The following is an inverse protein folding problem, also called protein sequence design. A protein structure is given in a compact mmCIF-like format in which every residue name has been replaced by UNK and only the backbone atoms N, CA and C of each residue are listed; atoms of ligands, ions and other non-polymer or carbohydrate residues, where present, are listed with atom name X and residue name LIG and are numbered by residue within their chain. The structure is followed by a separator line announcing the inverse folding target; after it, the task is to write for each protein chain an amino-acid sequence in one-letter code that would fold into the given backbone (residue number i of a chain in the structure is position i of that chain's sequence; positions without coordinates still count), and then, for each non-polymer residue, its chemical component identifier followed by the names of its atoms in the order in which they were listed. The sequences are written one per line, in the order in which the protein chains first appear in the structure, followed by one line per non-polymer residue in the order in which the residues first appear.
data_IF_040076130293
#
_entry.id   IF_040076130293
#
_cell.length_a   1.000
_cell.length_b   1.000
_cell.length_c   1.000
_cell.angle_alpha   90.00
_cell.angle_beta   90.00
_cell.angle_gamma   90.00
#
_symmetry.space_group_name_H-M   'P 1'
#
loop_
_entity.id
_entity.type
_entity.pdbx_description
1 polymer ?
#
# COMPACT_ATOMS: atom_id res chain seq x y z
N UNK A 1 16.81 6.15 -10.59
CA UNK A 1 16.92 7.06 -10.32
C UNK A 1 18.81 7.43 -10.46
N UNK A 2 19.18 8.93 -10.83
CA UNK A 2 20.76 8.91 -10.71
C UNK A 2 21.43 8.92 -9.61
N UNK A 3 22.31 8.52 -9.29
CA UNK A 3 23.26 8.85 -8.10
C UNK A 3 22.82 7.85 -7.25
N UNK A 4 22.36 6.64 -7.28
CA UNK A 4 21.16 5.81 -6.46
C UNK A 4 22.65 4.55 -5.80
N UNK A 5 23.52 4.22 -6.48
CA UNK A 5 24.23 3.57 -6.03
C UNK A 5 25.52 4.20 -4.92
N UNK A 6 25.58 5.30 -5.18
CA UNK A 6 26.30 6.29 -4.13
C UNK A 6 25.23 6.50 -3.21
N UNK A 7 24.35 7.04 -3.60
CA UNK A 7 23.36 7.04 -1.94
C UNK A 7 22.86 5.41 -1.11
N UNK A 8 23.19 4.81 -1.73
CA UNK A 8 22.98 3.28 -1.13
C UNK A 8 24.14 2.86 -0.16
N UNK A 9 24.92 3.73 -0.54
CA UNK A 9 26.66 3.27 -0.47
C UNK A 9 26.53 4.45 0.83
N UNK A 10 25.78 5.55 1.10
CA UNK A 10 26.18 6.52 2.29
C UNK A 10 25.89 7.98 1.69
N UNK A 11 25.96 7.95 0.47
CA UNK A 11 25.96 9.36 0.12
C UNK A 11 25.03 10.00 -0.56
N UNK A 12 23.65 10.19 0.27
CA UNK A 12 22.57 10.53 -0.19
C UNK A 12 22.56 12.14 -0.72
N UNK A 13 23.72 12.90 -0.66
CA UNK A 13 24.01 14.15 -1.93
C UNK A 13 23.89 13.34 -3.27
N UNK A 14 24.51 12.56 -2.81
CA UNK A 14 24.70 12.29 -4.62
C UNK A 14 23.70 11.65 -5.27
N UNK A 15 22.59 11.67 -4.87
CA UNK A 15 20.82 11.17 -5.01
C UNK A 15 20.47 12.32 -6.13
N UNK A 16 20.46 12.15 -7.14
CA UNK A 16 19.44 13.18 -8.28
C UNK A 16 18.13 13.80 -8.21
N UNK A 17 18.08 13.60 -6.52
CA UNK A 17 16.34 14.79 -6.53
C UNK A 17 16.62 15.82 -6.23
N UNK A 18 15.27 16.73 -6.99
CA UNK A 18 15.49 18.26 -5.77
C UNK A 18 13.78 18.81 -6.03
N UNK A 19 14.07 19.90 -5.27
CA UNK A 19 13.05 20.69 -5.04
C UNK A 19 13.22 22.49 -5.30
N UNK A 20 13.76 22.55 -6.24
CA UNK A 20 13.55 23.59 -7.14
C UNK A 20 13.18 24.72 -6.22
N UNK A 21 11.70 24.78 -5.94
CA UNK A 21 10.76 25.52 -5.18
C UNK A 21 9.83 24.79 -4.61
N UNK A 22 9.07 26.08 -3.90
CA UNK A 22 7.80 24.67 -3.39
C UNK A 22 6.58 24.10 -3.75
N UNK A 23 6.90 24.05 -5.30
CA UNK A 23 5.75 23.23 -5.90
C UNK A 23 6.16 22.52 -6.97
N UNK A 24 7.61 22.36 -7.07
CA UNK A 24 8.21 21.29 -8.00
C UNK A 24 9.37 20.51 -6.92
N UNK A 25 8.96 19.19 -7.72
CA UNK A 25 10.35 17.62 -7.34
C UNK A 25 10.07 17.43 -8.65
N UNK A 26 11.72 17.26 -8.18
CA UNK A 26 12.65 17.09 -9.97
C UNK A 26 12.91 16.03 -9.65
N UNK A 27 12.94 14.30 -10.44
CA UNK A 27 13.59 13.35 -10.32
C UNK A 27 14.73 13.20 -11.51
N UNK A 28 15.86 13.14 -11.59
CA UNK A 28 16.72 12.96 -13.41
C UNK A 28 16.89 11.21 -12.81
N UNK A 29 16.43 10.41 -13.91
CA UNK A 29 16.67 8.92 -14.15
C UNK A 29 18.27 8.81 -15.14
N UNK A 30 18.45 7.83 -14.28
CA UNK A 30 20.08 7.15 -15.37
C UNK A 30 19.86 6.73 -16.96
N UNK A 31 18.68 6.29 -16.75
CA UNK A 31 17.99 5.74 -18.29
C UNK A 31 16.76 6.64 -18.56
N UNK A 32 16.07 6.49 -19.92
CA UNK A 32 14.70 6.07 -19.95
C UNK A 32 14.05 5.35 -19.62
N UNK A 33 12.76 5.44 -18.75
CA UNK A 33 12.16 4.48 -18.14
C UNK A 33 10.47 5.24 -18.06
N UNK A 34 9.65 4.34 -19.39
CA UNK A 34 8.89 4.42 -19.70
C UNK A 34 7.39 4.55 -19.16
N UNK A 35 7.49 3.54 -17.90
CA UNK A 35 6.93 3.59 -17.04
C UNK A 35 7.22 3.96 -15.62
N UNK A 36 7.56 5.44 -15.40
CA UNK A 36 8.65 5.85 -13.91
C UNK A 36 6.85 6.58 -13.28
N UNK A 37 6.06 6.71 -14.11
CA UNK A 37 5.08 7.96 -13.81
C UNK A 37 4.08 6.35 -13.05
N UNK A 38 4.27 5.62 -13.66
CA UNK A 38 3.65 4.19 -12.60
C UNK A 38 4.23 3.84 -11.50
N UNK A 39 5.66 3.93 -11.72
CA UNK A 39 5.99 3.42 -10.51
C UNK A 39 6.15 4.56 -9.14
N UNK A 40 5.76 5.69 -9.54
CA UNK A 40 5.54 7.23 -8.99
C UNK A 40 4.22 7.06 -8.42
N UNK A 41 3.12 6.32 -8.62
CA UNK A 41 2.05 5.79 -7.96
C UNK A 41 2.06 4.95 -6.82
N UNK A 42 3.41 3.84 -6.53
CA UNK A 42 3.80 3.10 -5.46
C UNK A 42 3.60 3.80 -3.97
N UNK A 43 3.13 3.17 -3.40
CA UNK A 43 2.98 3.43 -2.42
C UNK A 43 4.28 4.30 -1.59
N UNK A 44 5.53 3.61 -1.54
CA UNK A 44 6.60 3.77 -0.95
C UNK A 44 7.31 5.12 -0.97
N UNK A 45 6.41 5.76 -2.61
CA UNK A 45 6.76 7.16 -2.85
C UNK A 45 6.10 7.80 -2.87
N UNK A 46 5.22 7.46 -2.18
CA UNK A 46 3.82 8.95 -1.40
C UNK A 46 4.53 9.67 -0.79
N UNK A 47 4.43 11.14 -0.67
CA UNK A 47 4.77 12.14 0.27
C UNK A 47 4.86 12.02 1.60
N UNK A 48 5.32 12.03 2.79
CA UNK A 48 5.12 12.16 3.99
C UNK A 48 5.05 13.63 4.30
N UNK A 49 4.54 13.86 5.54
CA UNK A 49 4.33 15.55 6.08
C UNK A 49 6.03 15.54 6.62
N UNK A 50 6.71 16.32 6.82
CA UNK A 50 7.80 16.30 7.06
C UNK A 50 7.59 16.62 8.80
N UNK A 51 7.15 17.44 8.86
CA UNK A 51 6.74 18.09 10.63
C UNK A 51 6.41 16.94 11.49
N UNK A 52 5.32 16.24 11.01
CA UNK A 52 4.72 14.68 11.73
C UNK A 52 6.30 13.78 11.65
N UNK A 53 7.06 13.62 11.05
CA UNK A 53 8.20 12.28 10.80
C UNK A 53 9.28 13.19 11.91
N UNK A 54 9.30 14.46 11.68
CA UNK A 54 10.25 14.98 12.35
C UNK A 54 10.07 15.08 14.05
N UNK A 55 8.55 15.09 14.37
CA UNK A 55 8.50 15.08 15.90
C UNK A 55 8.01 13.48 16.42
N UNK A 56 7.94 12.62 15.47
CA UNK A 56 7.47 11.31 15.91
C UNK A 56 8.45 10.26 15.53
N UNK A 57 9.50 10.48 14.62
CA UNK A 57 11.05 10.02 14.29
C UNK A 57 10.03 8.41 13.66
N UNK A 58 10.29 7.13 13.91
CA UNK A 58 9.72 6.16 13.33
C UNK A 58 7.93 5.91 13.87
N UNK A 59 7.55 6.14 14.94
CA UNK A 59 6.29 6.11 15.37
C UNK A 59 5.18 6.96 14.15
N UNK A 60 5.88 7.90 13.54
CA UNK A 60 4.67 9.12 12.51
C UNK A 60 3.93 7.93 11.75
N UNK A 61 3.90 6.96 11.45
CA UNK A 61 3.15 5.89 11.23
C UNK A 61 2.01 4.49 11.59
N UNK A 62 2.66 4.65 12.81
CA UNK A 62 1.81 3.57 13.87
C UNK A 62 0.88 4.06 14.69
N UNK A 63 0.21 4.90 14.27
CA UNK A 63 -1.08 5.65 15.56
C UNK A 63 -2.18 6.44 14.85
N UNK A 64 -3.52 6.21 14.65
CA UNK A 64 -4.46 7.80 14.05
C UNK A 64 -4.16 9.13 14.27
N UNK A 65 -3.37 9.04 15.12
CA UNK A 65 -3.22 10.56 15.98
C UNK A 65 -1.83 11.36 14.86
N UNK A 66 -0.87 10.23 14.25
CA UNK A 66 0.62 10.65 13.58
C UNK A 66 0.27 10.35 12.28
N UNK A 67 -0.67 10.00 12.07
CA UNK A 67 -1.03 9.48 10.70
C UNK A 67 -1.52 10.12 9.74
N UNK A 68 -0.87 11.20 9.09
CA UNK A 68 -1.74 12.42 8.52
C UNK A 68 -1.42 12.04 6.90
N UNK A 69 -2.15 12.32 6.13
CA UNK A 69 -2.73 11.82 5.04
C UNK A 69 -3.04 12.79 4.19
N UNK A 70 -2.88 12.81 2.96
CA UNK A 70 -3.67 13.94 1.84
C UNK A 70 -4.67 12.94 0.90
N UNK A 71 -5.04 11.74 1.20
CA UNK A 71 -5.64 11.04 0.45
C UNK A 71 -7.09 10.69 0.85
N UNK A 72 -8.05 10.44 0.48
CA UNK A 72 -9.44 10.60 0.41
C UNK A 72 -10.17 10.36 1.45
N UNK A 73 -9.24 9.58 2.25
CA UNK A 73 -9.80 9.05 3.99
C UNK A 73 -8.89 9.53 4.69
N UNK A 74 -8.79 9.95 6.29
CA UNK A 74 -7.68 9.94 6.90
C UNK A 74 -8.03 8.69 7.93
N UNK A 75 -7.14 8.34 9.03
CA UNK A 75 -7.74 7.39 10.05
C UNK A 75 -8.07 8.20 11.09
N UNK A 76 -9.05 7.82 11.63
CA UNK A 76 -9.57 8.28 12.90
C UNK A 76 -9.41 7.45 14.54
N UNK A 77 -9.40 5.97 14.21
CA UNK A 77 -9.51 5.12 15.11
C UNK A 77 -8.47 4.33 14.72
N UNK A 78 -7.44 3.81 15.29
CA UNK A 78 -6.67 2.31 14.97
C UNK A 78 -6.61 1.54 16.20
N UNK A 79 -7.27 0.27 16.04
CA UNK A 79 -6.72 -0.95 17.17
C UNK A 79 -6.23 -1.59 16.92
N UNK A 80 -4.55 -2.00 16.83
CA UNK A 80 -3.98 -3.14 16.91
C UNK A 80 -4.49 -4.34 16.73
N UNK A 81 -4.61 -5.55 15.46
CA UNK A 81 -5.02 -6.68 15.24
C UNK A 81 -6.52 -6.80 15.56
N UNK A 82 -6.84 -5.68 15.57
CA UNK A 82 -8.63 -5.60 15.82
C UNK A 82 -9.00 -4.55 14.78
N UNK A 83 -8.97 -3.41 14.07
CA UNK A 83 -9.51 -2.64 13.07
C UNK A 83 -8.87 -1.28 12.87
N UNK A 84 -9.02 -0.84 11.94
CA UNK A 84 -8.96 0.58 11.39
C UNK A 84 -9.92 0.94 11.05
N UNK A 85 -10.42 2.51 11.76
CA UNK A 85 -11.46 3.14 11.06
C UNK A 85 -10.61 4.34 10.13
N UNK A 86 -11.73 4.83 9.04
CA UNK A 86 -10.99 6.46 8.49
C UNK A 86 -12.70 7.16 8.07
N UNK A 87 -12.77 7.79 8.22
CA UNK A 87 -13.39 8.99 7.91
C UNK A 87 -13.19 9.79 6.50
N UNK A 88 -13.73 10.18 5.89
CA UNK A 88 -14.18 10.92 4.21
C UNK A 88 -12.97 12.29 4.89
N UNK A 89 -12.35 12.71 3.99
CA UNK A 89 -11.31 13.72 4.34
C UNK A 89 -11.66 14.86 3.09
N UNK A 90 -12.31 15.94 3.78
CA UNK A 90 -13.10 17.15 3.25
C UNK A 90 -12.09 18.22 2.22
N UNK A 91 -10.90 17.89 2.63
CA UNK A 91 -9.77 18.65 2.64
C UNK A 91 -9.34 17.88 0.98
N UNK A 92 -9.50 16.60 0.47
CA UNK A 92 -9.24 15.96 -0.61
C UNK A 92 -9.41 16.73 -1.60
N UNK A 93 -8.28 16.74 -2.68
CA UNK A 93 -8.56 17.95 -3.48
C UNK A 93 -10.15 17.05 -4.77
N UNK A 94 -10.36 16.10 -4.71
CA UNK A 94 -11.57 15.55 -5.12
C UNK A 94 -12.55 14.87 -3.93
N UNK A 95 -13.07 15.44 -3.39
CA UNK A 95 -13.56 15.50 -2.12
C UNK A 95 -15.23 15.06 -2.54
N UNK A 96 -15.23 15.88 -3.66
CA UNK A 96 -17.20 15.79 -3.86
C UNK A 96 -17.44 14.22 -4.93
N UNK A 97 -15.83 13.57 -5.42
CA UNK A 97 -16.00 12.58 -6.07
C UNK A 97 -16.29 10.77 -5.25
N UNK A 98 -16.19 11.58 -3.37
CA UNK A 98 -16.46 10.50 -2.98
C UNK A 98 -17.24 10.28 -2.35
N UNK A 99 -18.11 8.98 -2.72
CA UNK A 99 -19.40 8.94 -1.51
C UNK A 99 -19.58 8.33 -0.57
N UNK A 100 -18.33 7.37 -0.01
CA UNK A 100 -18.35 6.72 1.09
C UNK A 100 -18.21 7.80 2.26
N UNK A 101 -18.51 8.14 3.52
CA UNK A 101 -18.62 9.30 4.42
C UNK A 101 -17.36 8.32 5.57
N UNK A 102 -17.25 7.14 5.53
CA UNK A 102 -16.24 6.14 6.37
C UNK A 102 -16.04 4.53 6.15
N UNK A 103 -14.57 4.08 6.37
CA UNK A 103 -14.68 3.02 5.52
C UNK A 103 -14.38 1.99 7.05
N UNK A 104 -14.56 0.76 7.73
CA UNK A 104 -13.77 0.06 8.88
C UNK A 104 -13.20 -1.12 7.89
N UNK A 105 -11.82 -1.13 8.00
CA UNK A 105 -11.15 -1.81 7.71
C UNK A 105 -11.04 -3.04 9.41
N UNK A 106 -11.92 -4.38 9.20
CA UNK A 106 -11.61 -5.50 10.64
C UNK A 106 -10.39 -6.54 10.53
N UNK A 107 -9.46 -6.09 10.53
CA UNK A 107 -8.28 -7.19 10.48
C UNK A 107 -8.29 -8.69 10.91
N UNK A 108 -8.46 -9.49 9.98
CA UNK A 108 -9.08 -10.77 9.74
C UNK A 108 -7.64 -11.61 9.32
N UNK A 109 -6.82 -12.10 9.66
CA UNK A 109 -5.89 -13.29 9.30
C UNK A 109 -6.01 -14.27 8.45
N UNK A 110 -7.16 -15.14 9.05
CA UNK A 110 -7.88 -16.08 8.39
C UNK A 110 -9.32 -15.88 7.33
N UNK A 111 -9.01 -15.93 6.36
CA UNK A 111 -9.94 -16.08 4.97
C UNK A 111 -10.86 -16.82 5.14
N UNK A 112 -11.17 -18.00 5.91
CA UNK A 112 -12.25 -18.33 6.67
C UNK A 112 -13.11 -18.10 7.36
N UNK A 113 -12.65 -17.01 8.41
CA UNK A 113 -12.97 -15.90 9.43
C UNK A 113 -13.58 -14.94 8.44
N UNK A 114 -13.33 -14.07 7.83
CA UNK A 114 -13.69 -13.30 6.40
C UNK A 114 -14.70 -13.46 5.65
N UNK A 115 -14.44 -14.97 5.34
CA UNK A 115 -15.67 -15.02 4.78
C UNK A 115 -17.00 -15.67 5.45
N UNK A 116 -16.74 -16.35 6.53
CA UNK A 116 -17.56 -16.13 7.40
C UNK A 116 -18.08 -14.84 7.80
N UNK A 117 -17.78 -14.12 8.09
CA UNK A 117 -18.17 -12.47 8.85
C UNK A 117 -18.89 -12.00 7.29
N UNK A 118 -18.17 -12.02 6.33
CA UNK A 118 -18.89 -11.13 5.11
C UNK A 118 -20.53 -12.07 5.13
N UNK A 119 -20.43 -13.97 5.12
CA UNK A 119 -21.75 -14.34 5.13
C UNK A 119 -22.71 -14.12 5.54
N UNK A 120 -22.33 -13.56 7.62
CA UNK A 120 -23.28 -12.82 8.41
C UNK A 120 -23.32 -11.67 8.09
N UNK A 121 -22.77 -11.00 7.25
CA UNK A 121 -23.16 -9.58 6.93
C UNK A 121 -22.40 -8.38 8.06
N UNK A 122 -21.41 -9.12 9.13
CA UNK A 122 -20.66 -8.00 9.62
C UNK A 122 -19.84 -7.44 9.01
N UNK A 123 -19.46 -7.91 7.74
CA UNK A 123 -18.65 -7.23 6.48
C UNK A 123 -19.27 -7.33 5.66
N UNK A 124 -18.97 -5.72 4.62
CA UNK A 124 -19.44 -5.91 3.53
C UNK A 124 -18.52 -6.56 2.22
N UNK A 125 -17.11 -6.42 2.48
CA UNK A 125 -16.74 -6.46 1.37
C UNK A 125 -15.52 -7.40 2.08
N UNK A 126 -14.98 -8.51 1.29
CA UNK A 126 -13.65 -8.85 1.36
C UNK A 126 -12.65 -9.34 0.37
N UNK A 127 -11.60 -9.13 0.43
CA UNK A 127 -10.48 -9.12 -0.49
C UNK A 127 -10.61 -10.78 -0.70
N UNK A 128 -10.37 -11.45 -0.08
CA UNK A 128 -9.60 -13.00 -0.56
C UNK A 128 -10.70 -13.86 -0.04
N UNK A 129 -11.06 -14.71 -1.22
CA UNK A 129 -12.06 -16.06 -0.66
C UNK A 129 -11.44 -17.33 -0.75
N UNK A 130 -11.58 -17.83 0.18
CA UNK A 130 -11.16 -19.15 0.40
C UNK A 130 -10.80 -19.74 -0.43
N UNK A 131 -9.81 -20.40 -1.00
CA UNK A 131 -10.01 -21.27 -2.12
C UNK A 131 -10.79 -22.31 -2.80
N UNK A 132 -11.50 -23.00 -1.42
CA UNK A 132 -12.30 -24.11 -1.86
C UNK A 132 -13.62 -23.59 -1.94
N UNK A 133 -14.18 -22.78 -1.90
CA UNK A 133 -15.60 -21.78 -2.12
C UNK A 133 -15.46 -21.27 -3.77
N UNK A 134 -14.30 -20.91 -4.20
CA UNK A 134 -14.46 -20.20 -5.78
C UNK A 134 -15.09 -21.20 -6.22
N UNK A 135 -15.11 -22.92 -6.60
CA UNK A 135 -16.02 -23.27 -8.06
C UNK A 135 -17.28 -22.87 -7.09
N UNK A 136 -18.01 -23.05 -5.87
CA UNK A 136 -19.43 -22.49 -5.76
C UNK A 136 -19.84 -21.35 -5.76
N UNK A 137 -18.91 -20.63 -6.21
CA UNK A 137 -19.18 -18.78 -6.45
C UNK A 137 -19.17 -18.24 -7.79
N UNK A 138 -18.71 -19.42 -8.64
CA UNK A 138 -18.70 -19.42 -10.08
C UNK A 138 -20.22 -18.82 -10.42
N UNK A 139 -20.52 -17.46 -11.08
CA UNK A 139 -21.45 -16.89 -11.73
C UNK A 139 -22.26 -16.38 -10.62
N UNK A 140 -21.83 -16.03 -9.29
CA UNK A 140 -22.44 -15.27 -8.27
C UNK A 140 -22.17 -13.49 -8.81
N UNK A 141 -23.01 -12.80 -8.81
CA UNK A 141 -22.72 -11.54 -9.62
C UNK A 141 -22.09 -10.45 -8.45
N UNK A 142 -21.90 -10.91 -6.79
CA UNK A 142 -21.11 -10.46 -6.01
C UNK A 142 -19.55 -10.68 -5.84
N UNK A 143 -19.32 -12.04 -6.94
CA UNK A 143 -18.31 -12.69 -6.76
C UNK A 143 -17.28 -12.31 -8.24
N UNK A 144 -15.71 -11.37 -7.79
CA UNK A 144 -15.50 -10.74 -8.46
C UNK A 144 -14.00 -11.08 -8.88
N UNK A 145 -13.45 -11.68 -9.97
CA UNK A 145 -12.04 -11.81 -10.60
C UNK A 145 -11.46 -10.74 -11.30
N UNK A 146 -10.73 -10.26 -10.59
CA UNK A 146 -9.60 -8.75 -11.40
C UNK A 146 -8.32 -9.44 -11.53
N UNK A 147 -8.19 -9.21 -12.85
CA UNK A 147 -6.13 -9.16 -13.48
C UNK A 147 -5.51 -8.70 -12.23
N UNK A 148 -4.70 -8.85 -11.93
CA UNK A 148 -3.74 -8.15 -11.32
C UNK A 148 -1.64 -8.13 -11.88
N UNK A 149 -1.42 -7.33 -11.89
CA UNK A 149 -0.15 -6.87 -13.03
C UNK A 149 0.73 -7.55 -11.70
N UNK A 150 1.28 -8.49 -11.70
CA UNK A 150 1.52 -9.41 -10.63
C UNK A 150 2.44 -10.49 -11.23
N UNK A 151 3.44 -11.31 -10.83
CA UNK A 151 4.05 -12.37 -10.77
C UNK A 151 4.40 -13.12 -9.35
N UNK A 152 3.71 -14.11 -9.56
CA UNK A 152 3.93 -15.23 -8.12
C UNK A 152 4.58 -15.99 -8.04
N UNK A 153 6.16 -15.98 -7.08
CA UNK A 153 7.27 -16.98 -7.41
C UNK A 153 7.98 -17.78 -6.37
N UNK A 154 8.30 -18.68 -6.36
CA UNK A 154 8.91 -19.23 -4.72
C UNK A 154 10.18 -19.12 -5.16
N UNK A 155 11.25 -18.15 -4.40
CA UNK A 155 12.53 -18.06 -3.89
C UNK A 155 13.16 -19.22 -3.10
N UNK A 156 14.39 -19.82 -3.69
CA UNK A 156 15.12 -20.92 -3.17
C UNK A 156 16.19 -20.18 -3.00
N UNK A 157 16.48 -20.55 -1.50
CA UNK A 157 17.74 -20.04 -0.95
C UNK A 157 18.95 -21.13 -1.78
N UNK A 158 19.80 -20.52 -2.70
CA UNK A 158 20.65 -21.11 -3.61
C UNK A 158 22.14 -21.51 -2.83
N UNK A 159 22.29 -21.28 -1.53
CA UNK A 159 22.98 -21.78 -0.50
C UNK A 159 22.83 -22.96 -0.01
N UNK A 160 22.05 -23.06 0.47
CA UNK A 160 21.39 -24.75 0.70
C UNK A 160 21.56 -26.15 -0.54
N UNK A 161 22.36 -26.90 -0.35
CA UNK A 161 22.90 -27.68 -0.56
C UNK A 161 21.64 -28.82 -1.57
N UNK A 162 20.62 -28.36 -0.74
CA UNK A 162 19.19 -29.38 -1.93
C UNK A 162 18.76 -28.24 -3.17
N UNK A 163 19.33 -27.50 -2.98
CA UNK A 163 19.37 -26.20 -4.40
C UNK A 163 20.09 -25.72 -4.83
N UNK A 164 21.11 -25.94 -4.66
CA UNK A 164 23.08 -25.50 -5.19
C UNK A 164 22.86 -25.94 -6.81
N UNK A 165 22.53 -27.21 -7.03
CA UNK A 165 22.44 -27.68 -8.61
C UNK A 165 20.95 -27.59 -9.11
N UNK A 166 21.17 -27.08 -10.19
CA UNK A 166 20.21 -26.42 -11.15
C UNK A 166 19.69 -27.32 -11.84
N UNK A 167 19.91 -28.43 -12.30
CA UNK A 167 19.53 -29.62 -12.82
C UNK A 167 18.77 -30.69 -12.15
#
# INVERSE_FOLDING_TARGET
VKGFDEAQAGDLDALAVSAPDAKTFVVELSNPCPYFESLAAFATLSPVQQATVEANGDAWATAAETYISNGPFYITEWVPGSHITMSKNPNYWNADAIKLGSIKFVLMEDSNAAYTAYQSGDVLFIKDVPTQEIPSLQGNPEFHVEPNLGTYYLSMNLEDPAFADVN
#
